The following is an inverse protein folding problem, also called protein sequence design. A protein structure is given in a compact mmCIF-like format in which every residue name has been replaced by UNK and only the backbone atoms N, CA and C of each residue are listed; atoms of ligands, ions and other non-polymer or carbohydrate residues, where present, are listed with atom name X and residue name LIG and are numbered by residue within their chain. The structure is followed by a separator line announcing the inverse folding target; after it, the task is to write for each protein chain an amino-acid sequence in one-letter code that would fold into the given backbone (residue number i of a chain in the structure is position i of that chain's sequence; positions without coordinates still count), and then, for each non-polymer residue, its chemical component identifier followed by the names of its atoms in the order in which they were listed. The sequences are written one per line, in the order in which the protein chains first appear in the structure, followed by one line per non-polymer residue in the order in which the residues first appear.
data_IF_324323420611
#
_entry.id   IF_324323420611
#
_cell.length_a   1.000
_cell.length_b   1.000
_cell.length_c   1.000
_cell.angle_alpha   90.00
_cell.angle_beta   90.00
_cell.angle_gamma   90.00
#
_symmetry.space_group_name_H-M   'P 1'
#
loop_
_entity.id
_entity.type
_entity.pdbx_description
1 polymer ?
#
# COMPACT_ATOMS: atom_id res chain seq x y z
N UNK A 1 31.27 -16.81 1.08
CA UNK A 1 31.47 -16.98 2.26
C UNK A 1 29.59 -16.12 1.97
N UNK A 2 28.68 -17.23 1.99
CA UNK A 2 26.69 -16.59 1.26
C UNK A 2 26.63 -16.02 2.81
N UNK A 3 26.95 -16.14 3.86
CA UNK A 3 26.93 -15.18 5.04
C UNK A 3 27.93 -13.71 5.08
N UNK A 4 28.24 -13.35 4.32
CA UNK A 4 29.32 -12.30 4.55
C UNK A 4 28.78 -10.92 4.21
N UNK A 5 28.41 -10.13 4.68
CA UNK A 5 27.89 -8.80 4.52
C UNK A 5 29.21 -8.29 4.12
N UNK A 6 29.92 -7.63 2.40
CA UNK A 6 31.12 -6.90 2.44
C UNK A 6 30.32 -4.68 2.48
N UNK A 7 30.64 -4.48 3.24
CA UNK A 7 30.80 -2.98 3.20
C UNK A 7 32.33 -2.13 2.87
N UNK A 8 32.48 -1.93 1.61
CA UNK A 8 33.96 -1.33 1.21
C UNK A 8 33.98 0.28 1.75
N UNK A 9 33.15 0.94 2.25
CA UNK A 9 33.09 2.38 2.40
C UNK A 9 33.75 3.11 1.52
N UNK A 10 34.75 4.20 1.52
CA UNK A 10 35.43 4.93 0.48
C UNK A 10 36.85 4.58 -0.05
N UNK A 11 36.91 3.97 -1.32
CA UNK A 11 37.84 3.54 -1.61
C UNK A 11 37.98 2.33 -1.31
N UNK A 12 37.59 1.61 -0.66
CA UNK A 12 37.41 0.24 -0.33
C UNK A 12 37.51 -1.03 -1.59
N UNK A 13 38.03 -1.72 -2.45
CA UNK A 13 38.21 -2.84 -3.22
C UNK A 13 37.70 -4.41 -2.80
N UNK A 14 37.18 -4.77 -3.52
CA UNK A 14 36.27 -6.30 -3.45
C UNK A 14 36.93 -6.89 -4.78
N UNK A 15 38.13 -7.39 -4.76
CA UNK A 15 38.80 -8.68 -5.80
C UNK A 15 37.96 -9.83 -6.25
N UNK A 16 37.21 -10.25 -6.92
CA UNK A 16 36.62 -11.53 -7.30
C UNK A 16 37.57 -12.30 -7.92
N UNK A 17 38.20 -11.74 -9.12
CA UNK A 17 39.09 -12.32 -10.67
C UNK A 17 39.61 -13.82 -10.53
N UNK A 18 39.81 -13.66 -8.98
CA UNK A 18 40.00 -15.80 -9.16
C UNK A 18 38.99 -17.00 -8.91
N UNK A 19 38.01 -16.64 -8.68
CA UNK A 19 37.04 -17.50 -8.89
C UNK A 19 35.58 -17.02 -8.71
N UNK A 20 34.57 -17.39 -9.16
CA UNK A 20 32.96 -17.44 -8.43
C UNK A 20 32.76 -16.80 -7.44
N UNK A 21 32.33 -16.08 -6.68
CA UNK A 21 31.83 -15.72 -5.19
C UNK A 21 30.43 -15.66 -5.08
N UNK A 22 30.13 -16.02 -3.73
CA UNK A 22 28.69 -15.80 -3.49
C UNK A 22 29.03 -14.87 -2.24
N UNK A 23 28.60 -13.63 -1.66
CA UNK A 23 28.19 -12.71 -0.49
C UNK A 23 27.05 -12.30 -0.18
N UNK A 24 26.49 -12.28 1.03
CA UNK A 24 25.57 -12.17 1.43
C UNK A 24 24.41 -10.61 1.30
N UNK A 25 25.63 -9.78 0.83
CA UNK A 25 25.30 -7.69 0.90
C UNK A 25 26.76 -7.88 0.38
N UNK A 26 26.24 -6.57 -0.73
CA UNK A 26 27.02 -5.48 -1.35
C UNK A 26 27.00 -4.19 -0.95
N UNK A 27 27.59 -3.46 -0.22
CA UNK A 27 27.52 -1.61 0.35
C UNK A 27 29.00 -0.90 0.02
N UNK A 28 29.00 0.27 -0.45
CA UNK A 28 29.92 1.08 -0.80
C UNK A 28 29.82 2.60 -1.26
N UNK A 29 30.41 3.63 -0.91
CA UNK A 29 30.09 4.98 -0.82
C UNK A 29 31.39 5.02 -2.11
N UNK A 30 31.53 6.17 -2.90
CA UNK A 30 32.51 6.68 -3.45
C UNK A 30 34.05 6.10 -3.61
N UNK A 31 34.21 5.84 -4.87
CA UNK A 31 35.48 5.59 -5.14
C UNK A 31 35.63 3.64 -4.59
N UNK A 32 34.64 3.10 -3.99
CA UNK A 32 35.10 1.75 -3.67
C UNK A 32 34.52 0.89 -5.29
N UNK A 33 35.07 -0.24 -5.96
CA UNK A 33 35.96 -0.55 -6.73
C UNK A 33 34.95 -2.38 -6.44
N UNK A 34 34.40 -3.59 -7.50
CA UNK A 34 34.16 -4.48 -7.16
C UNK A 34 35.12 -4.92 -8.04
N UNK A 35 35.73 -5.79 -8.50
CA UNK A 35 37.10 -6.10 -9.43
C UNK A 35 36.19 -7.92 -10.13
N UNK A 36 35.53 -7.81 -11.27
CA UNK A 36 35.17 -9.23 -11.40
C UNK A 36 36.23 -10.39 -11.99
N UNK A 37 36.88 -9.68 -12.61
CA UNK A 37 38.00 -10.70 -13.74
C UNK A 37 36.88 -11.21 -14.24
N UNK A 38 36.98 -12.54 -14.86
CA UNK A 38 36.22 -13.39 -15.96
C UNK A 38 34.87 -13.85 -14.92
N UNK A 39 34.82 -13.70 -13.89
CA UNK A 39 34.04 -14.32 -12.65
C UNK A 39 32.63 -13.82 -12.40
N UNK A 40 31.90 -14.56 -11.83
CA UNK A 40 30.18 -14.37 -11.45
C UNK A 40 30.47 -13.84 -10.00
N UNK A 41 29.97 -12.97 -9.49
CA UNK A 41 29.57 -12.66 -8.72
C UNK A 41 28.32 -12.72 -8.26
N UNK A 42 27.91 -13.64 -7.03
CA UNK A 42 26.22 -13.42 -6.55
C UNK A 42 26.11 -12.91 -5.29
N UNK A 43 25.66 -11.95 -5.10
CA UNK A 43 24.80 -11.10 -3.96
C UNK A 43 23.37 -11.59 -3.65
N UNK A 44 23.24 -12.62 -2.66
CA UNK A 44 22.12 -13.18 -2.22
C UNK A 44 22.12 -12.25 -0.98
N UNK A 45 21.04 -11.27 -1.63
CA UNK A 45 20.74 -10.27 0.22
C UNK A 45 19.45 -9.92 0.67
N UNK A 46 19.11 -9.90 1.60
CA UNK A 46 18.03 -10.20 2.21
C UNK A 46 17.78 -8.54 2.78
N UNK A 47 18.36 -7.83 2.77
CA UNK A 47 18.49 -6.85 3.13
C UNK A 47 18.79 -5.29 2.28
N UNK A 48 18.21 -4.25 2.26
CA UNK A 48 18.75 -3.17 1.47
C UNK A 48 19.91 -2.75 1.46
N UNK A 49 20.85 -2.43 0.34
CA UNK A 49 22.37 -1.99 0.51
C UNK A 49 22.26 -0.62 -0.99
N UNK A 50 23.10 0.32 -1.27
CA UNK A 50 23.75 1.05 -1.60
C UNK A 50 25.18 0.94 -1.99
N UNK A 51 25.55 0.58 -3.02
CA UNK A 51 26.32 1.06 -3.85
C UNK A 51 27.07 1.77 -4.85
N UNK A 52 28.00 2.89 -4.26
CA UNK A 52 28.37 4.03 -5.25
C UNK A 52 29.44 3.49 -6.21
N UNK A 53 30.31 2.63 -5.67
CA UNK A 53 31.62 2.35 -6.37
C UNK A 53 31.29 1.92 -7.63
N UNK A 54 32.50 1.55 -8.67
CA UNK A 54 32.27 0.76 -9.91
C UNK A 54 32.71 -0.83 -9.57
N UNK A 55 31.89 -1.14 -10.51
CA UNK A 55 31.81 -2.83 -10.69
C UNK A 55 32.59 -2.89 -12.61
N UNK A 56 33.86 -3.71 -12.16
CA UNK A 56 34.24 -3.86 -13.62
C UNK A 56 34.95 -5.25 -13.77
N UNK A 57 35.54 -5.64 -15.47
CA UNK A 57 35.20 -6.71 -15.48
C UNK A 57 34.77 -7.32 -16.83
N UNK A 58 35.37 -8.27 -16.71
CA UNK A 58 34.13 -9.08 -18.48
C UNK A 58 33.18 -10.61 -17.30
N UNK A 59 33.19 -10.53 -16.32
CA UNK A 59 32.52 -11.26 -15.14
C UNK A 59 31.27 -10.27 -15.39
N UNK A 60 30.19 -11.28 -14.32
CA UNK A 60 28.92 -10.53 -14.14
C UNK A 60 28.69 -10.72 -13.18
N UNK A 61 26.88 -10.00 -12.62
CA UNK A 61 26.55 -10.24 -11.49
C UNK A 61 25.24 -11.11 -11.39
N UNK A 62 24.79 -11.73 -10.59
CA UNK A 62 23.75 -12.45 -10.37
C UNK A 62 23.12 -11.97 -9.00
N UNK A 63 22.23 -10.89 -8.88
CA UNK A 63 21.25 -10.55 -7.91
C UNK A 63 20.35 -10.88 -7.45
N UNK A 64 20.64 -11.83 -6.28
CA UNK A 64 19.55 -13.33 -5.24
C UNK A 64 18.61 -12.16 -4.13
N UNK A 65 18.40 -12.95 -3.58
CA UNK A 65 17.76 -12.95 -1.90
C UNK A 65 16.68 -11.39 -2.05
N UNK A 66 15.98 -11.02 -1.06
CA UNK A 66 14.31 -10.25 -1.13
C UNK A 66 15.00 -8.74 -1.10
N UNK A 67 16.65 -8.62 -1.05
CA UNK A 67 16.60 -6.93 -0.25
C UNK A 67 16.74 -5.91 -1.71
N UNK A 68 17.11 -5.14 -2.03
CA UNK A 68 17.16 -3.82 -2.90
C UNK A 68 18.63 -3.90 -2.87
N UNK A 69 19.19 -4.00 -4.06
CA UNK A 69 20.50 -3.65 -4.67
C UNK A 69 20.89 -2.38 -4.73
N UNK A 70 20.80 -1.00 -4.31
CA UNK A 70 20.78 0.16 -5.11
C UNK A 70 22.02 0.48 -5.81
N UNK A 71 22.57 0.67 -7.38
CA UNK A 71 23.44 0.95 -8.27
C UNK A 71 23.82 2.47 -8.45
N UNK A 72 24.54 3.23 -7.79
CA UNK A 72 24.22 4.58 -8.06
C UNK A 72 25.47 4.84 -8.72
N UNK A 73 27.12 4.25 -9.09
CA UNK A 73 28.09 4.30 -9.89
C UNK A 73 27.55 3.79 -11.13
N UNK A 74 29.01 3.99 -11.55
CA UNK A 74 28.91 4.17 -13.26
C UNK A 74 29.89 2.94 -13.23
N UNK A 75 28.99 1.26 -13.86
CA UNK A 75 30.02 0.41 -13.23
C UNK A 75 30.05 -0.22 -14.66
N UNK A 76 30.91 -0.58 -15.38
CA UNK A 76 32.14 -0.53 -16.61
C UNK A 76 32.49 -2.37 -17.07
N UNK A 77 31.14 -3.17 -16.13
CA UNK A 77 31.29 -5.14 -16.47
C UNK A 77 30.68 -5.18 -17.74
N UNK A 78 30.52 -6.00 -18.45
CA UNK A 78 30.38 -6.59 -19.64
C UNK A 78 29.75 -8.25 -19.60
N UNK A 79 30.17 -8.73 -18.66
CA UNK A 79 29.24 -10.14 -18.68
C UNK A 79 28.12 -10.09 -17.92
N UNK A 80 26.80 -10.97 -18.16
CA UNK A 80 25.69 -11.06 -18.08
C UNK A 80 25.36 -10.30 -16.49
N UNK A 81 24.47 -9.50 -15.95
CA UNK A 81 23.58 -9.44 -15.12
C UNK A 81 22.62 -9.82 -15.01
N UNK A 82 21.93 -11.28 -13.65
CA UNK A 82 20.71 -11.84 -14.23
C UNK A 82 20.42 -11.13 -12.41
N UNK A 83 19.02 -10.96 -12.64
CA UNK A 83 18.12 -10.64 -11.35
C UNK A 83 17.34 -11.86 -11.10
N UNK A 84 17.48 -12.21 -10.25
CA UNK A 84 16.69 -13.55 -9.95
C UNK A 84 16.12 -13.49 -8.56
N UNK A 85 15.97 -12.55 -7.91
CA UNK A 85 15.53 -12.08 -6.92
C UNK A 85 15.27 -10.64 -6.30
N UNK A 86 14.72 -10.30 -5.35
CA UNK A 86 14.37 -8.73 -4.64
C UNK A 86 14.52 -7.67 -5.91
N UNK A 87 14.95 -6.72 -5.99
CA UNK A 87 15.30 -5.41 -6.71
C UNK A 87 16.47 -5.10 -6.77
N UNK A 88 17.22 -5.31 -7.96
CA UNK A 88 18.03 -4.23 -8.80
C UNK A 88 17.56 -3.28 -9.10
N UNK A 89 17.94 -2.29 -8.30
CA UNK A 89 18.01 -0.43 -8.89
C UNK A 89 19.23 0.06 -9.55
N UNK A 90 18.63 0.48 -10.59
CA UNK A 90 20.11 1.11 -11.64
C UNK A 90 19.99 2.56 -11.38
N UNK A 91 21.00 3.39 -10.70
CA UNK A 91 20.74 4.88 -10.50
C UNK A 91 21.82 5.52 -11.27
N UNK A 92 22.66 4.80 -11.07
CA UNK A 92 24.02 5.07 -12.00
C UNK A 92 23.61 4.66 -13.21
N UNK A 93 24.59 3.55 -13.78
CA UNK A 93 25.15 3.01 -15.06
C UNK A 93 25.30 1.51 -15.06
N UNK A 94 24.77 0.68 -16.29
CA UNK A 94 25.98 -0.71 -15.85
C UNK A 94 25.69 -0.54 -17.60
N UNK A 95 27.01 -1.11 -18.19
CA UNK A 95 26.81 -1.51 -19.76
C UNK A 95 26.35 -2.99 -19.60
N UNK A 96 26.56 -3.72 -18.91
CA UNK A 96 25.94 -5.26 -18.99
C UNK A 96 24.79 -5.15 -19.36
N UNK A 97 24.36 -6.70 -20.59
CA UNK A 97 23.34 -6.69 -20.62
C UNK A 97 22.63 -8.02 -19.61
N UNK A 98 20.94 -7.19 -19.36
CA UNK A 98 20.27 -7.51 -17.95
C UNK A 98 19.08 -8.56 -18.35
N UNK A 99 19.31 -9.79 -17.66
CA UNK A 99 18.27 -10.77 -17.49
C UNK A 99 17.55 -10.61 -16.05
N UNK A 100 16.05 -10.27 -16.83
CA UNK A 100 15.02 -10.32 -14.86
C UNK A 100 14.11 -11.35 -14.85
N UNK A 101 14.74 -12.34 -14.15
CA UNK A 101 14.33 -13.88 -13.77
C UNK A 101 12.65 -13.28 -12.77
N UNK A 102 12.30 -14.77 -12.49
CA UNK A 102 10.80 -14.96 -11.95
C UNK A 102 11.10 -14.61 -10.92
N UNK A 103 10.66 -13.13 -10.52
CA UNK A 103 11.13 -13.04 -8.71
C UNK A 103 11.77 -12.12 -8.69
N UNK A 104 12.41 -11.72 -9.94
CA UNK A 104 13.17 -10.62 -9.84
C UNK A 104 13.02 -9.52 -10.34
N UNK A 105 13.19 -8.12 -9.70
CA UNK A 105 12.50 -6.35 -10.07
C UNK A 105 14.09 -5.93 -10.72
N UNK A 106 14.07 -5.42 -11.77
CA UNK A 106 14.70 -4.39 -12.14
C UNK A 106 13.97 -2.59 -12.07
N UNK A 107 14.67 -1.77 -11.50
CA UNK A 107 14.39 -0.90 -11.24
C UNK A 107 15.47 0.61 -11.55
N UNK A 108 14.85 1.91 -10.87
CA UNK A 108 15.97 2.56 -10.53
C UNK A 108 15.52 3.84 -11.98
N UNK A 109 16.59 4.93 -12.15
CA UNK A 109 16.25 5.99 -12.99
C UNK A 109 17.44 6.07 -14.04
N UNK A 110 18.48 5.22 -13.64
CA UNK A 110 19.61 5.26 -14.82
C UNK A 110 19.74 4.42 -15.92
N UNK A 111 20.65 4.08 -16.24
CA UNK A 111 21.06 3.48 -17.39
C UNK A 111 21.23 2.00 -17.62
N UNK A 112 20.98 1.02 -18.10
CA UNK A 112 20.93 -0.78 -18.31
C UNK A 112 21.49 -0.95 -19.31
N UNK A 113 22.25 -1.81 -20.20
CA UNK A 113 22.65 -2.72 -21.20
C UNK A 113 21.18 -3.19 -21.83
N UNK A 114 21.26 -4.18 -23.12
CA UNK A 114 20.74 -4.80 -23.34
C UNK A 114 19.87 -5.74 -22.23
N UNK A 115 18.28 -5.95 -22.42
CA UNK A 115 17.10 -5.95 -21.46
C UNK A 115 16.16 -7.29 -21.76
N UNK A 116 16.29 -8.22 -20.42
CA UNK A 116 15.12 -9.16 -21.62
C UNK A 116 14.61 -9.35 -19.94
N UNK A 117 13.05 -9.11 -20.12
CA UNK A 117 12.53 -9.90 -19.01
C UNK A 117 11.53 -10.68 -19.20
N UNK A 118 12.04 -11.95 -18.21
CA UNK A 118 11.45 -13.29 -18.35
C UNK A 118 10.65 -13.06 -17.80
N UNK A 119 9.92 -14.78 -18.30
CA UNK A 119 8.30 -14.96 -17.09
C UNK A 119 8.44 -14.80 -16.03
N UNK A 120 7.77 -14.10 -15.22
CA UNK A 120 7.44 -13.43 -13.84
C UNK A 120 8.49 -12.17 -13.25
N UNK A 121 9.43 -12.24 -13.84
CA UNK A 121 10.03 -11.19 -13.65
C UNK A 121 9.57 -9.37 -14.40
N UNK A 122 9.95 -8.81 -13.50
CA UNK A 122 9.23 -7.41 -13.55
C UNK A 122 10.34 -6.48 -13.43
N UNK A 123 9.94 -5.78 -14.48
CA UNK A 123 10.61 -3.88 -15.02
C UNK A 123 9.63 -3.25 -14.31
N UNK A 124 10.34 -1.97 -12.95
CA UNK A 124 9.61 -1.05 -12.29
C UNK A 124 10.67 -0.04 -12.55
N UNK A 125 10.86 1.19 -13.65
CA UNK A 125 11.65 2.04 -13.56
C UNK A 125 11.21 3.33 -12.75
N UNK A 126 12.08 3.46 -12.76
CA UNK A 126 12.09 5.01 -11.68
C UNK A 126 12.55 4.68 -10.09
N UNK A 127 12.12 5.78 -9.49
CA UNK A 127 12.44 6.25 -7.31
C UNK A 127 11.01 7.12 -7.10
N UNK A 128 9.99 6.72 -7.92
CA UNK A 128 8.71 7.41 -7.89
C UNK A 128 8.80 8.59 -8.16
N UNK A 129 8.07 9.58 -9.46
CA UNK A 129 8.39 8.52 -10.87
C UNK A 129 9.05 9.25 -11.38
N UNK A 130 10.11 7.96 -12.63
CA UNK A 130 11.09 8.04 -13.56
C UNK A 130 10.97 7.20 -14.90
N UNK A 131 12.90 7.51 -14.85
CA UNK A 131 13.02 6.70 -16.38
C UNK A 131 13.94 6.26 -16.23
N UNK A 132 13.71 4.66 -16.69
CA UNK A 132 15.19 3.83 -17.07
C UNK A 132 15.45 4.46 -18.98
N UNK A 133 16.79 4.32 -19.14
CA UNK A 133 17.18 3.85 -19.93
C UNK A 133 17.68 2.66 -20.24
N UNK A 134 17.37 1.80 -21.54
CA UNK A 134 17.95 0.61 -21.47
C UNK A 134 19.08 0.93 -23.14
N UNK A 135 20.16 1.24 -23.01
CA UNK A 135 20.80 1.63 -24.12
C UNK A 135 21.35 0.10 -24.81
N UNK A 136 20.35 -0.48 -25.75
CA UNK A 136 19.95 -1.21 -26.06
C UNK A 136 18.20 -1.66 -26.64
N UNK A 137 18.12 -3.40 -27.10
CA UNK A 137 16.82 -3.73 -27.20
C UNK A 137 16.34 -3.81 -25.88
N UNK A 138 15.10 -4.01 -25.58
CA UNK A 138 13.96 -4.69 -24.31
C UNK A 138 13.27 -5.81 -25.17
N UNK A 139 12.93 -6.94 -24.09
CA UNK A 139 12.45 -7.82 -24.83
C UNK A 139 11.71 -8.24 -23.72
N UNK A 140 9.97 -8.01 -24.00
CA UNK A 140 9.19 -8.37 -22.65
C UNK A 140 8.38 -10.23 -22.97
N UNK A 141 9.13 -11.01 -22.10
CA UNK A 141 8.67 -12.58 -22.34
C UNK A 141 7.30 -12.73 -21.89
N UNK A 142 6.69 -14.00 -22.56
CA UNK A 142 5.62 -14.28 -21.90
C UNK A 142 4.86 -14.32 -20.21
N UNK A 143 4.65 -13.46 -20.54
CA UNK A 143 4.03 -13.59 -18.58
C UNK A 143 5.04 -12.86 -17.52
N UNK A 144 5.73 -11.55 -18.01
CA UNK A 144 6.67 -10.55 -17.86
C UNK A 144 5.63 -9.78 -17.31
N UNK A 145 6.04 -8.79 -16.39
CA UNK A 145 5.61 -7.83 -15.97
C UNK A 145 6.09 -6.59 -16.11
N UNK A 146 5.23 -5.23 -16.56
CA UNK A 146 6.24 -3.88 -16.63
C UNK A 146 4.99 -2.95 -15.52
N UNK A 147 5.78 -2.62 -14.54
CA UNK A 147 4.75 -1.73 -13.79
C UNK A 147 5.70 -0.29 -14.17
N UNK A 148 4.27 0.32 -14.02
CA UNK A 148 4.31 1.78 -14.31
C UNK A 148 3.61 2.70 -13.32
N UNK A 149 3.87 3.24 -12.55
CA UNK A 149 3.66 4.86 -11.28
C UNK A 149 3.60 5.24 -12.54
N UNK A 150 1.93 6.31 -11.83
CA UNK A 150 1.83 7.40 -12.78
C UNK A 150 0.85 8.44 -12.02
N UNK A 151 0.25 9.62 -12.49
CA UNK A 151 -0.09 10.76 -11.77
C UNK A 151 -0.47 11.48 -12.10
N UNK A 152 -1.76 12.42 -11.57
CA UNK A 152 -2.61 13.08 -12.29
C UNK A 152 -2.10 14.61 -13.23
N UNK A 153 -0.91 14.40 -12.62
CA UNK A 153 -0.28 15.71 -13.44
C UNK A 153 0.21 15.36 -15.48
N UNK A 154 -0.18 14.15 -15.58
CA UNK A 154 0.12 13.30 -16.25
C UNK A 154 1.74 13.04 -16.62
N UNK A 155 2.58 12.47 -15.49
CA UNK A 155 3.81 12.33 -15.16
C UNK A 155 3.63 10.56 -15.37
N UNK A 156 4.56 9.92 -15.84
CA UNK A 156 4.38 8.37 -15.43
C UNK A 156 6.00 7.72 -16.12
N UNK A 157 6.35 6.45 -15.29
CA UNK A 157 7.24 6.09 -15.44
C UNK A 157 7.64 5.74 -17.12
N UNK A 158 8.89 5.42 -17.09
CA UNK A 158 9.36 5.77 -18.88
C UNK A 158 10.04 4.34 -18.62
N UNK A 159 10.43 3.39 -19.95
CA UNK A 159 11.54 3.02 -20.13
C UNK A 159 11.66 3.49 -21.48
N UNK A 160 12.98 4.01 -21.57
CA UNK A 160 13.66 3.79 -23.47
C UNK A 160 14.78 3.71 -23.54
N UNK A 161 14.12 2.60 -24.88
CA UNK A 161 15.18 1.98 -25.37
C UNK A 161 15.49 3.00 -27.00
N UNK A 162 17.33 2.59 -26.84
CA UNK A 162 18.16 2.96 -28.08
C UNK A 162 18.14 1.70 -29.28
N UNK A 163 17.36 0.63 -28.59
CA UNK A 163 16.70 0.09 -29.52
C UNK A 163 15.78 -0.53 -29.82
N UNK A 164 15.52 -1.71 -30.56
CA UNK A 164 13.62 -2.32 -30.65
C UNK A 164 13.37 -2.62 -29.14
N UNK A 165 12.35 -2.66 -29.40
CA UNK A 165 11.37 -3.10 -28.37
C UNK A 165 10.21 -4.35 -28.96
N UNK A 166 10.39 -5.40 -28.36
CA UNK A 166 9.76 -6.43 -28.42
C UNK A 166 8.76 -7.51 -26.99
N UNK A 167 7.52 -7.16 -27.47
CA UNK A 167 6.00 -7.81 -26.47
C UNK A 167 6.16 -8.88 -27.02
N UNK A 168 5.61 -9.97 -25.96
CA UNK A 168 5.23 -11.22 -26.33
C UNK A 168 3.25 -11.16 -25.49
N UNK A 169 2.43 -11.82 -26.60
CA UNK A 169 1.10 -11.64 -26.42
C UNK A 169 0.60 -11.63 -24.98
N UNK A 170 1.58 -11.95 -23.61
CA UNK A 170 0.86 -12.45 -22.48
C UNK A 170 1.77 -11.52 -21.32
N UNK A 171 2.40 -10.82 -21.88
CA UNK A 171 3.16 -9.69 -21.27
C UNK A 171 2.43 -8.85 -20.60
N UNK A 172 1.98 -8.10 -19.38
CA UNK A 172 1.62 -7.76 -18.36
C UNK A 172 2.61 -6.14 -18.06
N UNK A 173 1.07 -4.90 -18.24
CA UNK A 173 1.00 -4.05 -17.90
C UNK A 173 0.27 -3.68 -16.11
N UNK A 174 1.16 -3.48 -15.03
CA UNK A 174 0.68 -3.10 -13.86
C UNK A 174 1.02 -1.93 -13.67
N UNK A 175 -0.19 -0.60 -13.90
CA UNK A 175 -0.43 0.68 -13.57
C UNK A 175 -0.73 0.33 -12.06
N UNK A 176 0.33 1.34 -11.22
CA UNK A 176 0.54 2.03 -10.21
C UNK A 176 -0.29 3.36 -10.02
N UNK A 177 -1.50 3.78 -9.78
CA UNK A 177 -1.80 5.44 -10.11
C UNK A 177 -1.62 5.89 -8.35
N UNK A 178 -0.53 6.98 -8.15
CA UNK A 178 -0.67 8.09 -7.21
C UNK A 178 -2.17 8.82 -7.25
N UNK A 179 -2.72 8.68 -5.74
CA UNK A 179 -3.91 9.70 -5.31
C UNK A 179 -3.86 10.73 -6.18
N UNK A 180 -5.12 11.54 -7.13
CA UNK A 180 -4.58 13.25 -7.55
C UNK A 180 -6.09 12.87 -8.42
N UNK A 181 -6.29 14.28 -8.72
CA UNK A 181 -7.89 14.45 -9.73
C UNK A 181 -7.30 14.34 -10.95
N UNK A 182 -7.16 12.99 -11.56
CA UNK A 182 -7.28 12.90 -12.95
C UNK A 182 -8.35 13.43 -14.05
N UNK A 183 -7.92 13.82 -14.87
CA UNK A 183 -8.81 14.86 -16.21
C UNK A 183 -10.02 12.83 -16.42
N UNK A 184 -10.74 13.50 -17.21
CA UNK A 184 -11.51 12.47 -17.24
C UNK A 184 -10.61 11.48 -18.95
N UNK A 185 -9.38 12.06 -19.27
CA UNK A 185 -8.89 11.21 -19.50
C UNK A 185 -7.08 11.73 -19.66
N UNK A 186 -6.26 11.21 -19.06
CA UNK A 186 -4.51 11.59 -19.19
C UNK A 186 -3.97 10.23 -19.76
N UNK A 187 -3.16 10.88 -20.61
CA UNK A 187 -2.18 10.12 -21.69
C UNK A 187 -1.16 10.36 -21.15
N UNK A 188 -0.07 9.45 -21.24
CA UNK A 188 1.05 8.64 -20.68
C UNK A 188 1.96 7.99 -21.86
N UNK A 189 2.99 8.35 -22.23
CA UNK A 189 4.10 7.48 -23.07
C UNK A 189 5.04 7.02 -21.95
N UNK A 190 5.02 5.25 -22.05
CA UNK A 190 5.27 4.99 -21.04
C UNK A 190 6.72 3.68 -21.36
N UNK A 191 6.57 3.78 -22.45
CA UNK A 191 7.52 2.80 -23.36
C UNK A 191 7.44 3.49 -24.74
N UNK A 192 9.41 3.29 -24.69
CA UNK A 192 9.79 3.87 -26.34
C UNK A 192 10.93 3.08 -27.11
N UNK A 193 10.58 2.54 -28.47
CA UNK A 193 11.92 2.17 -29.14
C UNK A 193 12.43 2.54 -30.22
N UNK A 194 13.73 3.38 -30.34
CA UNK A 194 13.84 3.92 -31.18
C UNK A 194 14.05 3.15 -32.40
N UNK A 195 14.04 2.27 -32.78
CA UNK A 195 14.22 1.15 -33.59
C UNK A 195 12.90 0.58 -34.31
N UNK A 196 11.76 1.00 -33.13
CA UNK A 196 10.96 0.26 -33.34
C UNK A 196 10.22 -0.39 -32.22
N UNK A 197 8.77 -0.54 -31.95
CA UNK A 197 8.21 -1.78 -31.14
C UNK A 197 7.32 -2.97 -31.75
N UNK A 198 7.61 -3.92 -31.53
CA UNK A 198 6.98 -4.98 -32.01
C UNK A 198 6.41 -5.85 -31.34
N UNK A 199 4.92 -6.52 -31.83
CA UNK A 199 4.14 -7.19 -30.42
C UNK A 199 3.04 -6.19 -29.72
N UNK A 200 2.32 -6.77 -28.77
CA UNK A 200 1.37 -5.81 -27.59
C UNK A 200 1.42 -6.91 -26.04
N UNK A 201 1.10 -5.87 -24.97
CA UNK A 201 0.72 -6.21 -23.75
C UNK A 201 -0.72 -7.03 -24.01
N UNK A 202 -0.74 -8.46 -23.28
CA UNK A 202 -1.29 -9.06 -23.13
C UNK A 202 -3.00 -8.51 -22.71
N UNK A 203 -2.34 -8.06 -21.33
CA UNK A 203 -3.17 -7.13 -20.45
C UNK A 203 -2.72 -6.19 -19.86
N UNK A 204 -3.74 -5.31 -19.31
CA UNK A 204 -3.12 -4.30 -18.42
C UNK A 204 -4.10 -3.49 -17.09
N UNK A 205 -3.65 -3.24 -15.96
CA UNK A 205 -4.14 -3.27 -14.78
C UNK A 205 -4.20 -1.90 -13.84
N UNK A 206 -4.78 -1.80 -12.92
CA UNK A 206 -4.96 -0.76 -12.49
C UNK A 206 -5.34 -1.13 -11.24
N UNK A 207 -4.58 0.24 -10.01
CA UNK A 207 -4.54 -0.28 -8.55
C UNK A 207 -6.01 0.36 -8.04
N UNK A 208 -6.50 1.84 -9.36
CA UNK A 208 -7.51 2.30 -8.73
C UNK A 208 -8.77 1.38 -9.77
N UNK A 209 -10.13 1.82 -8.81
CA UNK A 209 -11.30 1.39 -8.71
C UNK A 209 -12.26 2.05 -10.16
N UNK A 210 -11.92 3.41 -9.70
CA UNK A 210 -12.61 4.17 -10.89
C UNK A 210 -11.60 4.28 -12.23
N UNK A 211 -10.48 4.14 -12.18
CA UNK A 211 -9.65 4.08 -14.21
C UNK A 211 -9.51 3.31 -14.43
N UNK A 212 -10.12 3.15 -15.55
CA UNK A 212 -9.69 1.97 -16.87
C UNK A 212 -8.48 2.81 -18.02
N UNK A 213 -7.76 1.57 -17.94
CA UNK A 213 -6.41 1.88 -18.25
C UNK A 213 -6.97 1.40 -20.25
N UNK A 214 -6.13 1.81 -21.05
CA UNK A 214 -5.81 1.29 -22.34
C UNK A 214 -4.57 1.67 -22.72
N UNK A 215 -4.25 0.69 -23.86
CA UNK A 215 -2.62 0.70 -24.16
C UNK A 215 -3.25 0.89 -25.86
N UNK A 216 -2.47 2.09 -26.49
CA UNK A 216 -2.68 2.89 -27.55
C UNK A 216 -0.67 2.28 -28.02
N UNK A 217 -0.78 1.79 -29.30
CA UNK A 217 0.41 1.53 -29.87
C UNK A 217 0.72 2.37 -31.38
N UNK A 218 2.16 2.97 -30.90
CA UNK A 218 2.77 3.57 -32.65
C UNK A 218 4.10 2.40 -33.05
N UNK A 219 4.54 3.21 -34.35
CA UNK A 219 5.62 2.75 -34.63
C UNK A 219 6.56 2.58 -33.36
N UNK A 220 6.92 3.84 -32.73
CA UNK A 220 8.03 3.38 -31.80
C UNK A 220 7.91 3.72 -30.47
N UNK A 221 6.36 3.68 -30.05
CA UNK A 221 6.03 4.01 -28.83
C UNK A 221 4.59 3.42 -28.01
N UNK A 222 4.48 3.29 -26.88
CA UNK A 222 3.71 2.32 -26.53
C UNK A 222 3.14 3.80 -25.42
N UNK A 223 1.77 4.12 -25.35
CA UNK A 223 1.10 5.02 -24.55
C UNK A 223 -0.14 4.49 -23.86
N UNK A 224 -0.11 4.76 -22.41
CA UNK A 224 -0.97 4.55 -21.58
C UNK A 224 -2.42 5.72 -21.58
N UNK A 225 -3.22 5.21 -21.94
CA UNK A 225 -4.26 6.60 -21.31
C UNK A 225 -5.58 6.01 -20.31
N UNK A 226 -5.09 6.84 -19.26
CA UNK A 226 -5.92 6.31 -18.17
C UNK A 226 -7.51 7.23 -18.54
N UNK A 227 -8.64 6.51 -18.30
CA UNK A 227 -9.99 6.91 -17.99
C UNK A 227 -10.63 7.18 -17.40
N UNK A 228 -11.34 7.85 -16.66
CA UNK A 228 -12.10 7.95 -15.57
C UNK A 228 -13.49 6.81 -15.84
N UNK A 229 -13.23 5.64 -15.59
CA UNK A 229 -14.64 4.82 -15.36
C UNK A 229 -15.98 5.00 -15.06
N UNK A 230 -16.92 4.62 -15.67
CA UNK A 230 -18.31 5.13 -15.34
C UNK A 230 -18.66 3.91 -14.39
N UNK A 231 -18.18 3.45 -13.36
CA UNK A 231 -18.19 2.81 -12.55
C UNK A 231 -19.05 3.13 -11.41
N UNK A 232 -20.37 3.34 -10.80
CA UNK A 232 -20.66 4.24 -9.71
C UNK A 232 -20.44 3.95 -8.35
N UNK A 233 -20.54 4.67 -7.80
CA UNK A 233 -19.86 4.16 -6.40
C UNK A 233 -20.23 3.15 -5.34
N UNK A 234 -21.69 3.13 -6.03
CA UNK A 234 -22.74 1.73 -5.17
C UNK A 234 -22.14 0.41 -5.97
N UNK A 235 -21.68 0.19 -6.90
CA UNK A 235 -20.83 -0.83 -7.30
C UNK A 235 -19.96 -1.48 -6.95
N UNK A 236 -19.23 -0.66 -5.90
CA UNK A 236 -17.76 -0.42 -4.98
C UNK A 236 -17.99 -1.22 -3.74
N UNK A 237 -19.39 -0.66 -3.07
CA UNK A 237 -20.03 -1.05 -1.92
C UNK A 237 -20.15 -2.49 -1.49
N UNK A 238 -19.78 -2.52 -0.75
CA UNK A 238 -19.51 -4.49 -0.32
C UNK A 238 -20.93 -4.59 0.37
N UNK A 239 -21.54 -4.05 1.14
CA UNK A 239 -22.80 -3.83 2.07
C UNK A 239 -23.81 -2.70 1.68
N UNK A 240 -25.24 -3.31 1.99
CA UNK A 240 -26.44 -2.79 2.18
C UNK A 240 -26.15 -0.72 2.54
N UNK A 241 -25.76 -0.95 3.88
CA UNK A 241 -25.26 0.50 4.39
C UNK A 241 -23.96 1.43 3.31
N UNK A 242 -22.89 1.15 3.22
CA UNK A 242 -22.41 1.37 2.04
C UNK A 242 -22.76 1.86 0.77
N UNK A 243 -23.71 0.91 0.24
CA UNK A 243 -24.48 1.07 -0.63
C UNK A 243 -25.48 2.13 -0.93
N UNK A 244 -25.95 2.60 0.24
CA UNK A 244 -27.14 4.05 0.38
C UNK A 244 -25.87 5.28 0.71
N UNK A 245 -24.50 4.87 1.40
CA UNK A 245 -24.10 5.86 1.10
C UNK A 245 -22.83 6.59 0.16
N UNK A 246 -23.00 5.34 -0.55
CA UNK A 246 -22.27 5.28 -1.87
C UNK A 246 -22.93 5.91 -3.05
N UNK A 247 -24.14 5.73 -2.96
CA UNK A 247 -25.33 6.51 -3.86
C UNK A 247 -25.46 8.13 -3.66
N UNK A 248 -25.64 8.35 -1.86
CA UNK A 248 -25.51 9.61 -1.33
C UNK A 248 -24.46 10.57 -1.73
N UNK A 249 -23.13 9.85 -1.52
CA UNK A 249 -21.88 10.40 -2.20
C UNK A 249 -22.40 10.80 -4.20
N UNK A 250 -22.03 9.35 -4.86
CA UNK A 250 -22.43 9.58 -5.88
C UNK A 250 -23.41 10.92 -6.40
N UNK A 251 -24.81 11.11 -5.85
CA UNK A 251 -25.41 11.90 -5.83
C UNK A 251 -24.73 13.36 -5.84
N UNK A 252 -23.94 13.72 -4.96
CA UNK A 252 -23.23 15.26 -5.09
C UNK A 252 -22.83 15.77 -6.23
N UNK A 253 -22.86 14.60 -6.95
CA UNK A 253 -21.77 14.93 -8.26
C UNK A 253 -20.50 15.58 -8.27
N UNK A 254 -19.44 15.73 -9.61
CA UNK A 254 -19.08 16.41 -9.90
C UNK A 254 -18.57 18.19 -8.96
N UNK A 255 -17.68 18.23 -9.09
CA UNK A 255 -16.56 19.49 -8.01
C UNK A 255 -17.78 19.78 -6.59
N UNK A 256 -17.93 18.09 -5.83
CA UNK A 256 -17.93 18.13 -4.16
C UNK A 256 -16.81 18.00 -4.16
N UNK A 257 -16.21 18.11 -3.05
CA UNK A 257 -15.08 17.51 -2.49
C UNK A 257 -15.42 15.95 -1.56
N UNK A 258 -16.37 15.54 -1.15
CA UNK A 258 -16.63 14.13 -1.07
C UNK A 258 -16.60 13.58 -1.87
N UNK A 259 -17.01 13.98 -3.42
CA UNK A 259 -17.24 13.15 -4.23
C UNK A 259 -16.12 13.05 -5.14
N UNK A 260 -15.26 13.57 -5.23
CA UNK A 260 -13.76 13.74 -5.71
C UNK A 260 -12.95 13.12 -4.96
N UNK A 261 -13.05 12.92 -3.12
CA UNK A 261 -11.99 12.32 -2.59
C UNK A 261 -12.71 10.96 -2.50
N UNK A 262 -13.41 10.45 -2.92
CA UNK A 262 -13.71 8.92 -3.19
C UNK A 262 -13.76 8.52 -4.47
N UNK A 263 -13.81 9.82 -5.48
CA UNK A 263 -13.21 9.16 -6.82
C UNK A 263 -11.45 8.54 -6.93
N UNK A 264 -10.49 9.09 -6.16
CA UNK A 264 -9.49 9.04 -6.47
C UNK A 264 -9.13 7.66 -5.56
N UNK A 265 -9.58 6.69 -5.39
CA UNK A 265 -9.69 5.91 -4.21
C UNK A 265 -9.45 4.69 -4.59
N UNK A 266 -9.09 3.23 -4.59
CA UNK A 266 -8.69 1.90 -4.65
C UNK A 266 -10.08 1.32 -4.10
N UNK A 267 -10.52 0.19 -4.24
CA UNK A 267 -11.88 -0.62 -4.01
C UNK A 267 -12.05 -0.83 -2.39
N UNK A 268 -11.22 -0.63 -1.75
CA UNK A 268 -10.68 -1.02 -0.68
C UNK A 268 -10.72 0.05 0.21
N UNK A 269 -10.08 1.15 0.14
CA UNK A 269 -10.39 2.75 0.69
C UNK A 269 -11.56 3.04 0.80
N UNK A 270 -12.14 2.67 -0.65
CA UNK A 270 -13.50 2.99 -1.06
C UNK A 270 -14.74 2.69 -0.32
N UNK A 271 -14.77 1.48 -0.21
CA UNK A 271 -15.34 0.79 0.88
C UNK A 271 -15.01 1.04 2.12
N UNK A 272 -13.86 1.06 2.45
CA UNK A 272 -13.72 1.86 4.17
C UNK A 272 -14.18 3.29 4.35
N UNK A 273 -14.27 4.08 3.24
CA UNK A 273 -14.43 5.51 3.55
C UNK A 273 -16.15 5.24 3.64
N UNK A 274 -16.37 3.96 2.50
CA UNK A 274 -18.11 4.12 2.41
C UNK A 274 -18.74 3.38 4.43
N UNK A 275 -17.93 3.05 4.65
CA UNK A 275 -18.04 2.26 6.47
C UNK A 275 -18.03 3.43 7.56
N UNK A 276 -17.31 4.43 6.87
CA UNK A 276 -16.76 5.34 8.14
C UNK A 276 -17.96 6.39 8.12
N UNK A 277 -18.44 6.56 6.89
CA UNK A 277 -19.73 7.38 6.33
C UNK A 277 -20.85 7.02 6.78
N UNK A 278 -21.37 5.33 6.65
CA UNK A 278 -22.04 4.63 7.25
C UNK A 278 -22.44 4.88 8.87
N UNK A 279 -21.39 4.74 9.35
CA UNK A 279 -20.93 4.36 10.85
C UNK A 279 -20.97 3.24 11.61
N UNK A 280 -20.88 2.38 10.19
CA UNK A 280 -20.27 0.91 10.85
C UNK A 280 -19.32 0.04 11.37
N UNK A 281 -18.19 1.14 11.61
CA UNK A 281 -17.22 1.09 12.75
C UNK A 281 -17.73 1.33 13.57
N UNK A 282 -18.67 2.30 13.98
CA UNK A 282 -19.02 2.35 15.48
C UNK A 282 -19.98 1.50 15.93
N UNK A 283 -20.94 1.27 14.96
CA UNK A 283 -21.45 -0.35 15.77
C UNK A 283 -21.09 -1.37 15.86
N UNK A 284 -20.06 -1.90 14.70
CA UNK A 284 -19.83 -3.05 15.12
C UNK A 284 -18.72 -2.79 16.43
N UNK A 285 -17.95 -1.36 16.52
CA UNK A 285 -16.85 -1.24 17.81
C UNK A 285 -17.86 -1.58 19.32
N UNK A 286 -19.23 -0.85 19.18
CA UNK A 286 -20.09 -0.92 20.32
C UNK A 286 -20.58 -2.25 20.03
N UNK A 287 -21.27 -2.95 19.52
CA UNK A 287 -21.53 -3.98 19.74
C UNK A 287 -20.13 -5.19 20.12
N UNK A 288 -19.18 -5.05 19.74
CA UNK A 288 -17.67 -5.70 20.40
C UNK A 288 -17.67 -5.46 21.93
N UNK A 289 -17.70 -4.48 22.31
CA UNK A 289 -17.59 -4.18 23.42
C UNK A 289 -18.72 -4.51 24.12
N UNK A 290 -19.85 -4.52 23.50
CA UNK A 290 -21.35 -4.94 24.32
C UNK A 290 -21.38 -6.09 24.50
N UNK A 291 -20.37 -7.32 23.78
CA UNK A 291 -20.59 -8.87 23.22
C UNK A 291 -19.29 -9.38 24.46
N UNK A 292 -18.12 -8.27 24.96
CA UNK A 292 -16.99 -8.18 26.01
C UNK A 292 -17.98 -8.44 27.14
N UNK A 293 -18.74 -7.29 27.17
CA UNK A 293 -19.82 -6.94 28.33
C UNK A 293 -20.45 -8.13 28.84
N UNK A 294 -21.02 -8.95 27.85
CA UNK A 294 -21.68 -9.99 28.61
C UNK A 294 -20.43 -11.52 28.63
N UNK A 295 -19.34 -11.40 28.43
CA UNK A 295 -18.62 -12.48 29.13
C UNK A 295 -18.18 -11.83 30.16
N UNK A 296 -17.81 -10.71 30.33
CA UNK A 296 -17.44 -10.54 32.09
C UNK A 296 -19.05 -10.41 32.75
N UNK A 297 -20.15 -10.25 32.38
CA UNK A 297 -21.48 -10.23 33.12
C UNK A 297 -21.59 -12.02 33.54
N UNK A 298 -21.17 -12.45 32.36
CA UNK A 298 -21.86 -14.38 32.59
C UNK A 298 -20.00 -14.76 33.55
N UNK A 299 -19.35 -14.24 33.72
CA UNK A 299 -18.37 -14.53 34.85
C UNK A 299 -18.35 -13.81 36.12
N UNK A 300 -19.20 -12.64 36.20
CA UNK A 300 -19.53 -12.43 37.82
C UNK A 300 -21.02 -13.08 37.96
N UNK A 301 -21.82 -13.15 37.22
CA UNK A 301 -23.42 -14.19 37.54
C UNK A 301 -22.93 -15.26 37.86
N UNK A 302 -22.21 -16.19 36.72
CA UNK A 302 -21.65 -17.72 37.23
C UNK A 302 -21.01 -18.02 38.59
N UNK A 303 -20.68 -16.63 39.37
CA UNK A 303 -19.90 -16.96 40.35
C UNK A 303 -20.65 -17.61 41.67
N UNK A 304 -20.14 -18.83 42.46
CA UNK A 304 -21.18 -19.07 43.38
C UNK A 304 -21.15 -18.76 45.06
N UNK A 305 -22.23 -17.92 45.11
CA UNK A 305 -21.89 -17.59 46.55
C UNK A 305 -21.01 -17.77 47.30
N UNK A 306 -20.20 -17.44 48.20
CA UNK A 306 -19.47 -18.20 49.27
C UNK A 306 -19.84 -18.67 50.25
N UNK A 307 -19.92 -19.87 50.10
CA UNK A 307 -20.70 -20.91 51.58
C UNK A 307 -19.44 -20.49 53.02
N UNK A 308 -19.39 -19.64 53.45
CA UNK A 308 -19.07 -19.29 54.83
C UNK A 308 -19.13 -17.78 55.51
N UNK A 309 -19.48 -17.78 56.53
CA UNK A 309 -20.12 -16.33 57.52
C UNK A 309 -18.42 -15.60 57.87
N UNK A 310 -18.75 -14.47 56.98
CA UNK A 310 -17.94 -13.40 57.69
C UNK A 310 -18.18 -11.97 56.93
N UNK A 311 -17.54 -10.80 57.54
CA UNK A 311 -17.81 -9.65 56.46
C UNK A 311 -17.17 -9.42 55.08
N UNK A 312 -18.38 -9.60 54.50
CA UNK A 312 -17.81 -9.16 53.00
C UNK A 312 -18.60 -7.59 52.60
N UNK A 313 -17.89 -7.15 51.55
CA UNK A 313 -18.11 -6.33 50.86
C UNK A 313 -18.65 -6.16 49.66
N UNK A 314 -19.50 -5.78 49.00
CA UNK A 314 -20.15 -5.94 47.60
C UNK A 314 -20.12 -4.85 46.87
N UNK A 315 -19.89 -4.23 46.02
CA UNK A 315 -20.44 -3.17 44.68
C UNK A 315 -21.00 -3.69 43.29
N UNK A 316 -21.76 -3.28 42.96
CA UNK A 316 -22.38 -3.19 41.65
C UNK A 316 -22.20 -2.36 41.14
N UNK A 317 -21.56 -2.42 40.15
CA UNK A 317 -21.36 -1.06 39.18
C UNK A 317 -22.55 -0.81 38.16
N UNK A 318 -22.90 0.31 37.58
CA UNK A 318 -23.57 1.42 36.54
C UNK A 318 -25.29 0.80 36.12
N UNK A 319 -25.73 1.81 36.55
CA UNK A 319 -26.93 1.95 35.33
C UNK A 319 -27.30 3.11 35.04
N UNK A 320 -28.12 2.94 33.41
CA UNK A 320 -28.14 4.01 32.71
C UNK A 320 -29.78 3.95 32.65
N UNK A 321 -30.36 4.86 33.13
CA UNK A 321 -31.87 5.50 33.28
C UNK A 321 -31.44 6.24 32.25
N UNK A 322 -32.45 6.30 30.52
CA UNK A 322 -32.47 7.15 29.28
C UNK A 322 -33.86 7.49 29.70
N UNK A 323 -33.83 8.97 29.48
CA UNK A 323 -34.75 10.06 29.40
C UNK A 323 -35.30 10.29 27.82
N UNK A 324 -36.14 10.05 27.36
CA UNK A 324 -37.08 10.15 26.03
C UNK A 324 -37.90 11.25 26.33
N UNK A 325 -37.91 12.26 25.59
CA UNK A 325 -38.54 14.06 25.95
C UNK A 325 -38.54 14.17 24.42
N UNK A 326 -40.01 14.14 23.55
CA UNK A 326 -40.39 14.51 22.80
C UNK A 326 -41.19 15.87 23.02
N UNK A 327 -40.30 17.34 22.66
CA UNK A 327 -40.38 17.83 22.74
C UNK A 327 -39.98 18.92 21.36
N UNK A 328 -41.24 19.74 20.37
CA UNK A 328 -41.50 20.24 19.08
C UNK A 328 -40.49 20.08 18.45
N UNK A 329 -40.27 18.99 17.42
CA UNK A 329 -39.30 18.58 16.51
C UNK A 329 -37.75 18.54 16.29
N UNK A 330 -37.07 18.16 17.99
CA UNK A 330 -35.89 18.14 17.84
C UNK A 330 -35.27 17.00 18.64
N UNK A 331 -34.81 16.37 18.48
CA UNK A 331 -34.03 15.49 19.68
C UNK A 331 -32.87 15.58 19.80
N UNK A 332 -32.67 15.67 21.04
CA UNK A 332 -31.41 15.76 21.51
C UNK A 332 -31.13 15.27 22.77
N UNK A 333 -30.16 14.36 22.43
CA UNK A 333 -29.21 13.35 23.76
C UNK A 333 -28.77 14.65 24.66
N UNK A 334 -29.01 14.22 26.12
CA UNK A 334 -28.62 14.59 27.08
C UNK A 334 -28.00 13.87 28.08
N UNK A 335 -26.80 13.08 28.24
CA UNK A 335 -26.34 12.40 29.34
C UNK A 335 -25.73 12.91 30.43
N UNK A 336 -25.75 12.49 30.94
CA UNK A 336 -25.34 12.93 32.45
C UNK A 336 -24.68 11.74 33.22
N UNK A 337 -23.72 11.24 33.33
CA UNK A 337 -23.36 10.10 33.84
C UNK A 337 -22.91 10.77 35.19
N UNK A 338 -23.56 9.93 36.57
CA UNK A 338 -22.57 10.52 37.53
C UNK A 338 -23.12 9.17 39.18
N UNK A 339 -22.65 8.54 39.37
CA UNK A 339 -23.34 7.56 40.71
C UNK A 339 -22.86 6.33 40.96
N UNK A 340 -21.80 6.39 41.93
CA UNK A 340 -21.81 4.55 42.40
C UNK A 340 -22.20 4.80 44.00
N UNK A 341 -22.78 3.42 43.80
CA UNK A 341 -23.35 2.41 45.01
C UNK A 341 -22.94 1.36 45.18
N UNK A 342 -22.12 1.44 47.06
CA UNK A 342 -21.49 0.21 47.65
C UNK A 342 -22.38 0.69 48.82
N UNK A 343 -22.35 -0.59 49.77
CA UNK A 343 -22.68 -0.85 51.01
C UNK A 343 -21.67 -2.23 51.46
N UNK A 344 -21.87 -1.86 52.84
CA UNK A 344 -21.24 -3.05 53.71
C UNK A 344 -21.98 -3.93 54.96
N UNK A 345 -22.27 -4.49 55.31
CA UNK A 345 -23.11 -5.18 56.09
C UNK A 345 -22.87 -5.40 57.26
N UNK A 346 -22.53 -5.18 58.45
CA UNK A 346 -22.18 -5.84 59.67
C UNK A 346 -23.48 -5.98 60.20
N UNK A 347 -23.79 -7.29 61.24
CA UNK A 347 -25.17 -7.74 61.33
C UNK A 347 -25.55 -7.16 62.63
N UNK A 348 -26.74 -6.29 62.29
CA UNK A 348 -27.73 -6.29 63.27
C UNK A 348 -28.85 -5.04 62.54
N UNK A 349 -30.09 -5.47 61.80
CA UNK A 349 -31.38 -4.79 61.31
C UNK A 349 -30.61 -3.10 60.27
N UNK A 350 -31.07 -3.22 60.09
CA UNK A 350 -31.84 -2.28 58.80
C UNK A 350 -31.14 -2.05 57.45
N UNK A 351 -31.89 -1.93 56.06
CA UNK A 351 -31.12 -1.45 55.32
C UNK A 351 -31.61 0.50 55.19
N UNK A 352 -30.77 1.49 54.99
CA UNK A 352 -30.83 2.57 54.44
C UNK A 352 -30.32 3.24 53.24
N UNK A 353 -31.02 3.86 52.25
CA UNK A 353 -30.46 4.24 51.29
C UNK A 353 -31.19 5.93 51.03
N UNK A 354 -29.51 6.97 50.98
CA UNK A 354 -30.08 8.16 50.84
C UNK A 354 -29.64 8.34 49.63
N UNK A 355 -30.71 8.98 49.16
CA UNK A 355 -30.76 9.24 47.89
C UNK A 355 -30.27 11.20 48.19
N UNK A 356 -29.37 11.59 47.20
CA UNK A 356 -29.17 13.46 47.41
C UNK A 356 -29.63 13.54 46.10
N UNK A 357 -30.72 14.54 46.22
CA UNK A 357 -31.27 15.24 44.42
C UNK A 357 -31.92 16.28 44.84
N UNK A 358 -31.58 17.40 44.04
CA UNK A 358 -32.00 19.08 44.17
C UNK A 358 -33.34 18.96 43.86
N UNK A 359 -34.00 19.82 44.35
CA UNK A 359 -35.56 20.30 44.22
C UNK A 359 -35.93 20.74 42.70
N UNK A 360 -37.14 20.59 41.69
CA UNK A 360 -37.04 20.82 40.07
C UNK A 360 -38.20 22.27 40.45
N UNK A 361 -37.59 22.80 39.32
CA UNK A 361 -39.28 24.04 39.40
C UNK A 361 -39.46 23.50 37.70
N UNK A 362 -40.76 23.56 37.62
CA UNK A 362 -41.51 22.87 36.73
C UNK A 362 -42.10 24.55 35.83
N UNK A 363 -42.15 24.45 34.71
CA UNK A 363 -41.91 25.65 33.72
C UNK A 363 -43.04 25.18 32.83
N UNK A 364 -44.50 25.93 33.13
CA UNK A 364 -45.32 25.77 31.59
C UNK A 364 -45.46 26.16 30.13
N UNK A 365 -45.62 25.43 29.32
CA UNK A 365 -45.56 25.26 27.81
C UNK A 365 -46.99 26.62 28.08
N UNK A 366 -46.90 27.71 27.24
CA UNK A 366 -48.36 28.26 26.88
C UNK A 366 -48.45 28.21 25.55
N UNK A 367 -49.49 27.55 24.30
CA UNK A 367 -49.86 27.41 23.41
C UNK A 367 -49.97 28.89 22.52
N UNK A 368 -49.81 29.10 21.36
CA UNK A 368 -50.34 30.25 20.69
C UNK A 368 -52.18 29.66 19.88
N UNK A 369 -52.59 30.67 20.53
CA UNK A 369 -53.97 31.08 19.68
C UNK A 369 -54.18 31.45 18.75
N UNK A 370 -54.23 30.99 17.72
CA UNK A 370 -54.85 31.39 16.33
C UNK A 370 -54.05 32.01 15.90
#
# INVERSE_FOLDING_TARGET
DPTTEFNLGSGGTLDVSGSDQTIAALSGEDESEVELGEQTLTIEQESDTSFAGIISGIGGIAKDGTGILNLTGDSTYTGPTAVNGGTLAVNGSIVSPVTVNAGGTLGGDGTVGNTSVGSGGTIAPGNSIGQLTVNGAIGFAAGSIYEVEVNAAGQADRVDATGAVTIADTAQVAVLAESGDYAPRTDYTILTGAQGVTGTFGSVTTDHAFLDPLLRYSANAVTLSLYRNDIDFVDVAANFNQSGVAGAVQSLGIDNPLFEAVLVQNAASAQATFGDLSGEIHASTVTGLTDDSRHLRNALLGMPAPRQSGPFVWGLGLWRLGRFRWLCGQFRDGHRSQGLCGGARVRWRGLWCRAFGRPRRFGLCARPAR
#
